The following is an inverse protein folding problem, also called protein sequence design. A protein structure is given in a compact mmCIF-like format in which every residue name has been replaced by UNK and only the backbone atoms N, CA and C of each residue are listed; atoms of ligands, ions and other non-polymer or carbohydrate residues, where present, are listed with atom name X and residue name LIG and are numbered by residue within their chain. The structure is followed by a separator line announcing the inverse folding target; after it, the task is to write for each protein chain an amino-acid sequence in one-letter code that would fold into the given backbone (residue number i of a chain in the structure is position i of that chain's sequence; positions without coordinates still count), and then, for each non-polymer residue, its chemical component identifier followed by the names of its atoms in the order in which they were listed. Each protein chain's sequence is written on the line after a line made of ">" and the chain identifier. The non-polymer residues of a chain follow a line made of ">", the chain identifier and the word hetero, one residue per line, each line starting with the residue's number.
data_IF_759459764077
#
_entry.id   IF_759459764077
#
_cell.length_a   1.000
_cell.length_b   1.000
_cell.length_c   1.000
_cell.angle_alpha   90.00
_cell.angle_beta   90.00
_cell.angle_gamma   90.00
#
_symmetry.space_group_name_H-M   'P 1'
#
loop_
_entity.id
_entity.type
_entity.pdbx_description
1 polymer ?
#
# COMPACT_ATOMS: atom_id res chain seq x y z
N UNK A 1 63.94 -41.33 30.01
CA UNK A 1 64.12 -39.89 28.33
C UNK A 1 63.00 -40.41 27.30
N UNK A 2 62.04 -40.01 26.83
CA UNK A 2 61.76 -40.28 25.73
C UNK A 2 60.61 -38.97 25.83
N UNK A 3 60.93 -37.66 24.68
CA UNK A 3 60.45 -36.79 24.45
C UNK A 3 59.28 -37.09 23.35
N UNK A 4 57.87 -36.64 23.44
CA UNK A 4 57.37 -36.80 22.35
C UNK A 4 56.32 -35.45 22.49
N UNK A 5 56.63 -34.62 21.11
CA UNK A 5 56.09 -33.99 20.34
C UNK A 5 54.71 -33.13 20.15
N UNK A 6 54.38 -32.20 20.75
CA UNK A 6 53.34 -31.41 20.43
C UNK A 6 52.70 -31.48 18.67
N UNK A 7 51.42 -31.34 18.75
CA UNK A 7 50.42 -31.15 17.83
C UNK A 7 49.77 -30.17 17.94
N UNK A 8 50.22 -29.03 17.75
CA UNK A 8 48.87 -28.02 17.74
C UNK A 8 47.54 -27.29 16.73
N UNK A 9 46.47 -28.66 16.92
CA UNK A 9 45.20 -28.11 15.90
C UNK A 9 44.78 -26.81 15.78
N UNK A 10 45.26 -26.12 14.76
CA UNK A 10 44.69 -24.83 14.22
C UNK A 10 43.04 -25.25 14.00
N UNK A 11 41.91 -24.73 14.68
CA UNK A 11 41.14 -25.10 14.34
C UNK A 11 40.21 -23.66 13.58
N UNK A 12 40.13 -24.09 12.47
CA UNK A 12 39.45 -22.29 11.66
C UNK A 12 38.22 -22.75 11.44
N UNK A 13 37.15 -21.99 12.38
CA UNK A 13 36.03 -22.35 12.02
C UNK A 13 35.21 -21.13 11.50
N UNK A 14 35.00 -21.24 10.47
CA UNK A 14 34.44 -20.88 9.34
C UNK A 14 32.94 -19.90 9.92
N UNK A 15 33.55 -18.38 10.09
CA UNK A 15 32.20 -17.72 10.71
C UNK A 15 30.99 -17.72 8.97
N UNK A 16 30.05 -18.95 9.69
CA UNK A 16 28.64 -18.54 8.22
C UNK A 16 28.28 -17.26 8.10
N UNK A 17 28.29 -16.44 7.18
CA UNK A 17 27.77 -14.98 7.31
C UNK A 17 26.02 -15.48 7.40
N UNK A 18 25.40 -15.55 8.63
CA UNK A 18 23.89 -15.68 8.59
C UNK A 18 23.39 -14.46 7.60
N UNK A 19 22.84 -14.74 6.41
CA UNK A 19 21.98 -13.68 5.81
C UNK A 19 20.54 -13.13 6.76
N UNK A 20 20.48 -12.29 7.71
CA UNK A 20 19.63 -11.82 7.96
C UNK A 20 18.53 -11.73 7.34
N UNK A 21 17.15 -12.45 7.37
CA UNK A 21 16.28 -12.42 7.15
C UNK A 21 15.73 -11.24 7.99
N UNK A 22 15.34 -9.90 7.55
CA UNK A 22 14.96 -8.86 8.05
C UNK A 22 13.03 -9.42 8.64
N UNK A 23 13.47 -9.28 9.59
CA UNK A 23 12.06 -9.55 10.30
C UNK A 23 11.30 -8.88 9.23
N UNK A 24 9.90 -9.92 8.97
CA UNK A 24 8.40 -9.69 8.19
C UNK A 24 7.89 -8.34 8.61
N UNK A 25 7.45 -7.37 8.59
CA UNK A 25 7.06 -6.11 9.00
C UNK A 25 6.33 -6.53 9.76
N UNK A 26 6.25 -6.33 11.05
CA UNK A 26 5.05 -6.93 11.89
C UNK A 26 3.77 -5.33 11.86
N UNK A 27 2.82 -6.10 11.79
CA UNK A 27 1.57 -4.18 12.38
C UNK A 27 1.43 -3.31 13.20
N UNK A 28 1.83 -2.14 12.74
CA UNK A 28 2.23 -1.00 13.82
C UNK A 28 0.94 -0.91 14.63
N UNK A 29 1.00 -0.31 15.79
CA UNK A 29 -0.34 -0.22 16.76
C UNK A 29 -0.69 1.15 15.83
N UNK A 30 -0.02 2.20 15.53
CA UNK A 30 -0.96 3.07 14.97
C UNK A 30 -0.38 3.17 13.32
N UNK A 31 -0.83 4.26 12.85
CA UNK A 31 0.01 4.47 11.16
C UNK A 31 1.05 4.49 10.85
N UNK A 32 1.68 3.63 10.04
CA UNK A 32 3.07 4.23 9.38
C UNK A 32 3.16 5.85 8.99
N UNK A 33 4.24 6.00 9.40
CA UNK A 33 4.94 7.63 9.68
C UNK A 33 5.70 7.79 8.28
N UNK A 34 6.51 7.25 8.34
CA UNK A 34 7.82 7.30 7.07
C UNK A 34 8.02 6.36 5.86
N UNK A 35 9.08 5.97 5.14
CA UNK A 35 9.35 4.85 4.37
C UNK A 35 8.27 4.18 3.60
N UNK A 36 6.87 4.57 3.06
CA UNK A 36 5.78 4.73 2.63
C UNK A 36 5.95 3.44 1.87
N UNK A 37 7.19 3.40 0.43
CA UNK A 37 7.75 2.39 -0.12
C UNK A 37 8.63 1.76 0.40
N UNK A 38 8.35 0.23 0.94
CA UNK A 38 8.79 -0.55 1.64
C UNK A 38 7.82 -1.80 2.05
N UNK A 39 8.45 -2.86 2.36
CA UNK A 39 7.91 -4.43 2.56
C UNK A 39 6.73 -3.60 3.68
N UNK A 40 5.64 -4.71 3.42
CA UNK A 40 4.53 -4.40 4.37
C UNK A 40 4.14 -5.60 5.13
N UNK A 41 3.56 -5.64 6.29
CA UNK A 41 3.17 -6.15 7.01
C UNK A 41 1.72 -7.59 5.67
N UNK A 42 2.12 -8.81 6.30
CA UNK A 42 1.40 -9.63 5.51
C UNK A 42 -0.10 -9.81 5.71
N UNK A 43 -0.54 -8.89 7.31
CA UNK A 43 -1.64 -9.05 7.82
C UNK A 43 -2.08 -7.52 7.89
N UNK A 44 -3.43 -7.50 8.07
CA UNK A 44 -3.92 -5.88 8.44
C UNK A 44 -5.02 -6.03 9.35
N UNK A 45 -5.14 -6.51 10.82
CA UNK A 45 -5.89 -7.07 11.76
C UNK A 45 -7.20 -6.25 11.31
N UNK A 46 -8.58 -7.03 11.69
CA UNK A 46 -10.20 -6.54 10.75
C UNK A 46 -9.81 -6.31 9.30
N UNK A 47 -8.85 -6.47 8.46
CA UNK A 47 -9.19 -6.50 7.41
C UNK A 47 -9.07 -7.76 6.57
N UNK A 48 -9.10 -8.40 5.23
CA UNK A 48 -9.13 -9.22 4.41
C UNK A 48 -8.20 -9.12 3.51
N UNK A 49 -7.07 -9.58 3.63
CA UNK A 49 -5.56 -9.43 2.91
C UNK A 49 -6.04 -10.18 1.76
N UNK A 50 -5.63 -10.00 0.18
CA UNK A 50 -5.90 -10.40 -1.04
C UNK A 50 -5.03 -10.58 -1.76
N UNK A 51 -4.69 -11.62 -2.16
CA UNK A 51 -4.23 -12.38 -3.93
C UNK A 51 -4.33 -11.60 -4.75
N UNK A 52 -3.32 -11.00 -5.34
CA UNK A 52 -3.64 -10.82 -6.92
C UNK A 52 -5.22 -11.66 -7.35
N UNK A 53 -4.96 -12.92 -7.62
CA UNK A 53 -6.19 -13.43 -7.97
C UNK A 53 -7.33 -13.34 -7.05
N UNK A 54 -7.84 -13.44 -6.19
CA UNK A 54 -8.79 -13.07 -5.22
C UNK A 54 -9.63 -11.84 -5.52
N UNK A 55 -8.26 -10.71 -5.39
CA UNK A 55 -8.78 -9.04 -6.35
C UNK A 55 -9.21 -9.28 -7.71
N UNK A 56 -8.64 -10.19 -8.59
CA UNK A 56 -9.38 -10.31 -9.78
C UNK A 56 -11.03 -10.81 -9.79
N UNK A 57 -11.21 -11.82 -8.97
CA UNK A 57 -12.59 -12.55 -9.12
C UNK A 57 -12.89 -11.65 -8.50
N UNK A 58 -12.72 -10.61 -7.47
CA UNK A 58 -14.13 -9.66 -6.93
C UNK A 58 -14.10 -8.14 -8.07
N UNK A 59 -13.04 -8.31 -8.49
CA UNK A 59 -13.45 -7.76 -9.90
C UNK A 59 -14.75 -7.49 -10.88
N UNK A 60 -13.92 -8.97 -11.33
CA UNK A 60 -14.98 -9.42 -12.61
C UNK A 60 -16.31 -9.82 -11.95
N UNK A 61 -16.48 -9.75 -10.81
CA UNK A 61 -17.62 -10.15 -10.47
C UNK A 61 -18.35 -8.89 -9.86
N UNK A 62 -18.15 -7.66 -10.38
CA UNK A 62 -18.48 -6.68 -10.02
C UNK A 62 -18.64 -6.48 -7.87
N UNK A 63 -18.31 -6.98 -7.37
CA UNK A 63 -18.56 -7.30 -5.75
C UNK A 63 -17.99 -6.32 -4.64
N UNK A 64 -17.32 -5.53 -4.97
CA UNK A 64 -16.68 -4.66 -4.51
C UNK A 64 -15.72 -3.17 -5.24
N UNK A 65 -16.28 -2.23 -4.59
CA UNK A 65 -15.30 -1.21 -4.99
C UNK A 65 -13.73 -0.91 -4.89
N UNK A 66 -13.32 -0.58 -5.72
CA UNK A 66 -12.09 -0.35 -5.45
C UNK A 66 -11.22 0.58 -5.73
N UNK A 67 -10.27 0.87 -4.59
CA UNK A 67 -10.42 2.10 -4.10
C UNK A 67 -8.49 2.40 -3.87
N UNK A 68 -8.03 3.18 -5.45
CA UNK A 68 -6.53 3.82 -5.64
C UNK A 68 -6.24 4.31 -4.58
N UNK A 69 -5.15 4.53 -3.49
CA UNK A 69 -4.47 5.71 -2.79
C UNK A 69 -3.06 5.96 -3.13
N UNK A 70 -2.86 5.67 -4.22
CA UNK A 70 -1.15 5.89 -4.80
C UNK A 70 -1.40 7.56 -4.90
N UNK A 71 -0.77 8.15 -3.82
CA UNK A 71 0.17 9.24 -3.68
C UNK A 71 0.27 9.77 -4.95
N UNK A 72 -0.18 11.12 -5.30
CA UNK A 72 0.07 12.05 -6.55
C UNK A 72 1.26 13.50 -5.75
N UNK A 73 2.08 13.36 -6.42
CA UNK A 73 3.64 14.00 -6.73
C UNK A 73 2.69 15.90 -6.71
N UNK A 74 3.43 16.73 -5.59
CA UNK A 74 2.36 17.79 -5.65
C UNK A 74 3.57 18.63 -6.98
N UNK A 75 2.89 19.55 -7.30
CA UNK A 75 3.28 20.51 -8.39
C UNK A 75 4.00 21.29 -7.98
N UNK A 76 5.38 21.48 -8.39
CA UNK A 76 6.95 21.96 -7.72
C UNK A 76 5.91 23.45 -7.39
N UNK A 77 6.31 23.66 -6.23
CA UNK A 77 6.50 25.32 -6.32
C UNK A 77 7.00 26.49 -6.87
N UNK A 78 8.25 25.91 -7.23
CA UNK A 78 9.33 26.85 -8.03
C UNK A 78 9.38 26.63 -9.67
N UNK A 79 8.55 26.28 -10.10
CA UNK A 79 8.03 26.02 -11.87
C UNK A 79 8.39 27.21 -12.34
N UNK A 80 9.21 27.60 -13.39
CA UNK A 80 9.11 28.45 -14.21
C UNK A 80 8.05 29.34 -14.65
N UNK A 81 7.91 30.36 -14.55
CA UNK A 81 6.73 31.42 -15.24
C UNK A 81 6.33 30.74 -16.22
N UNK A 82 5.37 30.63 -16.77
CA UNK A 82 4.72 30.04 -18.62
C UNK A 82 5.45 28.32 -18.48
N UNK A 83 6.03 27.65 -17.68
CA UNK A 83 6.07 26.36 -17.77
C UNK A 83 4.55 25.83 -17.35
N UNK A 84 4.33 24.91 -18.27
CA UNK A 84 3.10 23.72 -18.42
C UNK A 84 3.84 22.75 -17.35
N UNK A 85 3.02 22.80 -16.20
CA UNK A 85 2.80 21.70 -15.62
C UNK A 85 1.75 20.28 -16.14
N UNK A 86 2.30 19.02 -16.22
CA UNK A 86 1.17 17.88 -16.82
C UNK A 86 1.99 16.67 -15.32
N UNK A 87 0.68 16.44 -14.66
CA UNK A 87 0.68 15.13 -13.93
C UNK A 87 1.27 13.94 -14.81
N UNK A 88 2.18 13.25 -13.98
CA UNK A 88 2.00 11.79 -14.63
C UNK A 88 0.53 11.10 -14.63
N UNK A 89 0.47 10.26 -16.32
CA UNK A 89 -0.57 9.53 -16.24
C UNK A 89 -0.97 8.49 -14.74
N UNK A 90 -2.50 8.59 -14.50
CA UNK A 90 -2.06 7.53 -13.69
C UNK A 90 -2.79 5.87 -14.15
N UNK A 91 -2.03 4.71 -14.42
CA UNK A 91 -3.13 3.76 -14.89
C UNK A 91 -3.28 3.14 -13.95
N UNK A 92 -4.92 2.46 -13.14
CA UNK A 92 -5.49 1.94 -12.42
C UNK A 92 -6.32 0.71 -12.84
N UNK A 93 -6.43 -0.35 -11.89
CA UNK A 93 -7.58 -0.76 -12.22
C UNK A 93 -8.59 -0.65 -12.80
N UNK A 94 -9.38 -0.97 -13.87
CA UNK A 94 -10.79 -0.63 -14.24
C UNK A 94 -11.80 -0.18 -13.27
N UNK A 95 -12.83 0.76 -13.16
CA UNK A 95 -14.04 0.91 -12.24
C UNK A 95 -13.42 1.23 -10.99
N UNK A 96 -11.76 1.82 -10.67
CA UNK A 96 -11.61 2.36 -9.50
C UNK A 96 -11.63 3.60 -9.12
N UNK A 97 -12.47 3.97 -7.75
CA UNK A 97 -11.71 5.53 -7.35
C UNK A 97 -10.53 5.79 -7.29
N UNK A 98 -9.63 7.03 -6.90
CA UNK A 98 -8.69 7.74 -6.55
C UNK A 98 -8.48 8.33 -5.93
N UNK A 99 -8.38 8.02 -4.56
CA UNK A 99 -8.41 8.97 -3.75
C UNK A 99 -6.58 9.24 -3.13
N UNK A 100 -5.61 10.29 -3.56
CA UNK A 100 -4.46 10.15 -3.38
C UNK A 100 -4.06 10.91 -2.17
N UNK A 101 -3.38 10.65 -1.45
CA UNK A 101 -2.66 11.03 -0.28
C UNK A 101 -3.08 10.75 0.73
N UNK A 102 -4.39 9.75 0.77
CA UNK A 102 -4.89 9.36 2.34
C UNK A 102 -4.41 8.74 2.87
N UNK A 103 -3.50 7.68 2.53
CA UNK A 103 -2.53 7.06 2.98
C UNK A 103 -1.46 7.61 4.11
N UNK A 104 -1.01 8.62 4.15
CA UNK A 104 0.11 9.38 4.84
C UNK A 104 -0.27 9.01 6.43
N UNK A 105 0.51 8.95 7.35
CA UNK A 105 0.39 8.67 8.66
C UNK A 105 0.06 9.25 9.49
N UNK A 106 0.38 10.85 9.37
CA UNK A 106 -0.57 11.89 9.68
C UNK A 106 -1.50 12.43 8.95
N UNK A 107 -2.24 12.41 8.95
CA UNK A 107 -3.73 13.04 7.92
C UNK A 107 -3.91 14.24 8.33
N UNK A 108 -3.96 15.47 7.65
CA UNK A 108 -4.60 16.59 7.98
C UNK A 108 -5.98 16.24 8.03
N UNK A 109 -7.18 17.56 8.53
CA UNK A 109 -8.55 17.10 8.76
C UNK A 109 -8.99 17.37 7.26
N UNK A 110 -8.59 17.98 6.57
CA UNK A 110 -9.51 18.59 5.39
C UNK A 110 -9.23 16.65 4.79
N UNK A 111 -8.05 16.68 4.64
CA UNK A 111 -7.75 15.19 3.75
C UNK A 111 -8.42 14.24 4.82
N UNK A 112 -8.69 13.81 5.88
CA UNK A 112 -9.26 12.86 6.76
C UNK A 112 -10.97 12.69 6.06
N UNK A 113 -11.31 14.18 6.23
CA UNK A 113 -12.68 14.27 5.47
C UNK A 113 -13.01 13.50 4.22
N UNK A 114 -11.99 13.98 3.31
CA UNK A 114 -11.61 13.56 1.91
C UNK A 114 -11.76 12.23 1.59
N UNK A 115 -11.48 11.52 2.57
CA UNK A 115 -11.23 10.24 2.38
C UNK A 115 -12.86 9.33 3.18
N UNK A 116 -13.09 10.10 3.98
CA UNK A 116 -14.23 9.45 4.65
C UNK A 116 -15.34 9.94 3.55
N UNK A 117 -15.34 10.86 2.71
CA UNK A 117 -16.41 11.26 1.83
C UNK A 117 -16.53 10.52 0.53
N UNK A 118 -15.11 10.27 0.12
CA UNK A 118 -14.89 9.31 -1.07
C UNK A 118 -15.43 7.76 -0.59
N UNK A 119 -15.09 7.23 0.50
CA UNK A 119 -15.17 6.19 1.09
C UNK A 119 -16.73 5.83 1.06
N UNK A 120 -17.65 6.77 1.61
CA UNK A 120 -19.17 6.84 1.58
C UNK A 120 -19.65 6.87 0.22
N UNK A 121 -18.94 7.95 -0.65
CA UNK A 121 -19.69 7.56 -2.03
C UNK A 121 -19.50 6.43 -2.67
N UNK A 122 -18.06 6.02 -2.30
CA UNK A 122 -17.64 4.52 -3.14
C UNK A 122 -18.51 3.57 -2.70
N UNK A 123 -19.32 3.69 -0.85
CA UNK A 123 -20.04 2.62 -0.90
C UNK A 123 -21.99 2.84 -1.15
N UNK A 124 -21.58 4.03 -1.51
CA UNK A 124 -23.15 4.65 -1.38
C UNK A 124 -23.80 4.91 -0.10
N UNK A 125 -23.07 4.79 1.20
CA UNK A 125 -22.98 5.58 1.99
C UNK A 125 -23.47 4.37 3.46
N UNK A 126 -23.21 2.95 2.45
CA UNK A 126 -23.72 1.32 3.59
C UNK A 126 -22.07 0.98 3.96
N UNK A 127 -22.21 1.07 5.07
CA UNK A 127 -20.82 0.61 6.08
C UNK A 127 -20.02 -0.97 6.05
N UNK A 128 -21.20 -1.81 5.33
CA UNK A 128 -21.07 -3.28 4.98
C UNK A 128 -20.13 -3.42 3.69
N UNK A 129 -20.86 -2.35 2.61
CA UNK A 129 -20.30 -2.38 1.65
C UNK A 129 -18.61 -2.84 1.65
N UNK A 130 -18.40 -3.77 0.25
CA UNK A 130 -17.18 -4.51 0.22
C UNK A 130 -15.80 -3.17 -0.60
N UNK A 131 -15.10 -2.58 0.37
CA UNK A 131 -14.38 -1.63 0.10
C UNK A 131 -13.12 -2.42 -0.50
N UNK A 132 -12.53 -2.43 -1.58
CA UNK A 132 -10.93 -3.19 -1.85
C UNK A 132 -10.05 -1.89 -1.98
N UNK A 133 -9.14 -1.97 -1.00
CA UNK A 133 -8.05 -0.61 -0.94
C UNK A 133 -6.57 -1.25 -1.18
N UNK A 134 -6.22 -0.19 -2.05
CA UNK A 134 -4.93 -0.38 -3.00
C UNK A 134 -3.75 0.62 -3.31
N UNK A 135 -2.73 0.57 -3.57
CA UNK A 135 -1.90 1.01 -4.13
C UNK A 135 -0.83 0.76 -5.22
N UNK A 136 0.53 0.90 -4.87
CA UNK A 136 1.33 -0.73 -5.71
C UNK A 136 1.91 -1.69 -4.10
N UNK A 137 2.71 -2.58 -5.30
CA UNK A 137 3.36 -3.45 -4.08
C UNK A 137 4.38 -2.47 -3.35
N UNK A 138 4.32 -2.42 -2.13
CA UNK A 138 5.49 -2.20 -1.16
C UNK A 138 5.01 -0.69 -0.80
N UNK A 139 3.73 -1.00 -0.51
CA UNK A 139 2.86 0.57 -0.55
C UNK A 139 2.17 0.53 0.85
N UNK A 140 2.95 0.94 2.27
CA UNK A 140 2.60 1.32 3.55
C UNK A 140 1.22 2.76 3.50
N UNK A 141 0.84 3.32 2.50
CA UNK A 141 0.03 3.91 2.11
C UNK A 141 -1.43 3.53 1.95
N UNK A 142 -1.40 2.20 0.96
CA UNK A 142 -2.54 1.45 1.08
C UNK A 142 -2.57 0.74 2.73
N UNK A 143 -2.37 0.18 3.25
CA UNK A 143 -2.53 -0.18 4.39
C UNK A 143 -2.89 1.11 5.36
N UNK A 144 -2.04 1.88 5.61
CA UNK A 144 -2.79 2.92 6.50
C UNK A 144 -4.24 3.61 6.28
N UNK A 145 -4.26 3.26 4.77
CA UNK A 145 -5.54 4.19 4.42
C UNK A 145 -7.24 2.85 4.36
N UNK A 146 -6.84 1.36 4.58
CA UNK A 146 -6.98 0.63 4.86
C UNK A 146 -8.01 0.22 6.23
N UNK A 147 -6.49 0.57 6.86
CA UNK A 147 -6.61 0.62 8.74
C UNK A 147 -7.57 1.89 8.91
N UNK A 148 -7.56 2.88 8.59
CA UNK A 148 -8.91 4.41 8.42
C UNK A 148 -9.89 3.92 8.41
N UNK A 149 -10.03 3.12 6.95
CA UNK A 149 -10.99 2.12 6.85
C UNK A 149 -12.05 1.82 7.92
N UNK A 150 -11.34 0.61 8.62
CA UNK A 150 -11.73 -0.20 9.75
C UNK A 150 -12.34 1.37 10.60
N UNK A 151 -11.76 1.84 11.18
CA UNK A 151 -11.47 3.01 12.28
C UNK A 151 -12.97 3.81 11.98
N UNK A 152 -13.24 4.02 10.68
CA UNK A 152 -14.46 4.33 10.14
C UNK A 152 -15.40 4.10 10.28
N UNK A 153 -15.46 3.04 10.81
CA UNK A 153 -16.32 1.58 11.03
C UNK A 153 -17.30 1.16 9.61
N UNK A 154 -16.46 0.62 8.79
CA UNK A 154 -16.58 -0.39 7.97
C UNK A 154 -16.16 -1.64 8.30
N UNK A 155 -17.14 -2.24 7.69
CA UNK A 155 -16.94 -4.01 8.62
C UNK A 155 -16.47 -4.53 7.22
N UNK A 156 -16.50 -4.27 5.66
CA UNK A 156 -15.90 -5.28 5.14
C UNK A 156 -14.68 -4.50 4.22
N UNK A 157 -13.48 -4.65 4.75
CA UNK A 157 -12.73 -3.75 4.01
C UNK A 157 -11.64 -5.54 3.83
N UNK A 158 -11.18 -4.88 2.35
CA UNK A 158 -10.53 -5.69 1.91
C UNK A 158 -9.10 -4.95 1.17
N UNK A 159 -7.70 -5.56 1.95
CA UNK A 159 -6.61 -4.85 1.53
C UNK A 159 -5.60 -5.52 0.73
N UNK A 160 -5.68 -4.88 -0.95
CA UNK A 160 -4.51 -5.61 -1.86
C UNK A 160 -3.55 -5.47 -2.04
N UNK A 161 -2.33 -6.04 -1.17
CA UNK A 161 -0.87 -5.12 -1.15
C UNK A 161 -0.07 -5.17 -2.42
N UNK A 162 -0.44 -6.03 -3.40
CA UNK A 162 0.46 -5.93 -4.46
C UNK A 162 0.14 -4.67 -5.69
N UNK A 163 -0.93 -4.58 -5.34
CA UNK A 163 -1.89 -3.22 -5.53
C UNK A 163 -1.61 -3.66 -7.58
N UNK A 164 -1.32 -2.22 -7.80
CA UNK A 164 -0.87 -2.58 -9.89
C UNK A 164 -0.12 -3.01 -10.15
N UNK A 165 0.27 -3.32 -9.72
CA UNK A 165 1.97 -3.78 -9.90
C UNK A 165 1.77 -5.17 -10.07
N UNK A 166 0.98 -5.99 -8.90
CA UNK A 166 1.03 -7.47 -8.64
C UNK A 166 -0.43 -7.35 -10.14
N UNK A 167 -1.11 -6.42 -10.44
CA UNK A 167 -2.66 -6.82 -11.24
C UNK A 167 -1.59 -6.90 -12.45
N UNK A 168 -0.60 -5.44 -13.03
CA UNK A 168 -0.12 -5.89 -14.33
C UNK A 168 0.74 -6.78 -14.60
N UNK A 169 1.59 -7.55 -13.69
CA UNK A 169 2.12 -8.76 -13.67
C UNK A 169 1.30 -9.95 -14.05
N UNK A 170 0.07 -10.16 -13.41
CA UNK A 170 -0.91 -11.00 -14.42
C UNK A 170 -1.36 -10.23 -15.23
N UNK A 171 -1.19 -9.48 -15.87
CA UNK A 171 -1.68 -9.54 -17.33
C UNK A 171 -3.18 -8.70 -17.42
N UNK A 172 -3.61 -8.23 -16.74
CA UNK A 172 -4.86 -7.26 -16.06
C UNK A 172 -5.25 -6.37 -16.93
N UNK A 173 -6.01 -5.47 -16.89
CA UNK A 173 -6.19 -4.82 -17.86
C UNK A 173 -6.21 -3.13 -17.24
N UNK A 174 -5.85 -2.11 -17.30
CA UNK A 174 -5.69 -1.11 -16.78
C UNK A 174 -6.19 -0.06 -17.37
N UNK A 175 -6.60 1.13 -16.74
CA UNK A 175 -7.53 2.37 -17.43
C UNK A 175 -6.60 3.65 -17.20
N UNK A 176 -6.81 4.81 -18.11
CA UNK A 176 -6.05 5.81 -16.94
C UNK A 176 -7.45 6.65 -16.48
N UNK A 177 -6.66 6.70 -14.79
CA UNK A 177 -7.63 7.69 -13.90
C UNK A 177 -7.21 9.29 -13.99
N UNK A 178 -8.56 9.87 -13.77
CA UNK A 178 -8.22 11.06 -13.17
C UNK A 178 -8.62 10.62 -11.24
N UNK A 179 -7.53 11.59 -10.64
CA UNK A 179 -7.95 11.86 -8.89
C UNK A 179 -8.94 12.23 -8.51
N UNK A 180 -9.80 12.21 -7.61
CA UNK A 180 -10.91 12.63 -7.08
C UNK A 180 -10.83 14.15 -6.64
N UNK A 181 -11.49 14.97 -6.97
CA UNK A 181 -11.16 16.09 -6.40
C UNK A 181 -10.88 16.64 -5.39
N UNK A 182 -9.77 17.17 -5.15
CA UNK A 182 -8.74 17.14 -3.34
C UNK A 182 -9.30 18.86 -3.08
N UNK A 183 -8.97 18.68 -1.46
CA UNK A 183 -8.92 19.93 -1.04
C UNK A 183 -8.00 20.85 -1.45
N UNK A 184 -8.21 22.35 -1.83
CA UNK A 184 -7.09 23.09 -1.85
C UNK A 184 -6.63 23.04 -3.57
N UNK A 185 -7.30 22.09 -4.63
CA UNK A 185 -7.12 22.07 -5.91
C UNK A 185 -6.88 23.43 -6.92
#
# INVERSE_FOLDING_TARGET
>A
MRQHLAVALLATALAGQAFGQQPEPFEPEGYRADNYRAPVPATLAGARVLTTAEAEAIWRARRGTFIDVMPRPPKPKNLPKGTVWRDAPRKNIPGSIWLPDTGYGALPPAMDDYLQRGLARASRGDKAALLVIYCMADCWMSWNAAKRALAYGYSNVAWYPDGTDGWERAMLPTEEAQPEPRPDQ
#
